data_IF_275340495748
#
_entry.id   IF_275340495748
#
_cell.length_a   1.000
_cell.length_b   1.000
_cell.length_c   1.000
_cell.angle_alpha   90.00
_cell.angle_beta   90.00
_cell.angle_gamma   90.00
#
_symmetry.space_group_name_H-M   'P 1'
#
loop_
_entity.id
_entity.type
_entity.pdbx_description
1 polymer ?
#
# COMPACT_ATOMS: atom_id res chain seq x y z
N UNK A 1 -17.76 -2.70 -18.85
CA UNK A 1 -17.14 -1.82 -20.08
C UNK A 1 -15.99 -1.83 -20.38
N UNK A 2 -15.11 -1.66 -21.58
CA UNK A 2 -13.95 -2.03 -21.57
C UNK A 2 -13.33 -0.62 -22.52
N UNK A 3 -13.44 0.71 -22.54
CA UNK A 3 -13.00 1.66 -22.85
C UNK A 3 -11.81 1.55 -23.02
N UNK A 4 -11.69 1.89 -24.54
CA UNK A 4 -10.17 1.86 -25.26
C UNK A 4 -9.23 3.06 -24.78
N UNK A 5 -9.75 3.70 -24.66
CA UNK A 5 -8.85 5.49 -24.13
C UNK A 5 -10.17 6.62 -23.26
N UNK A 6 -9.89 7.70 -23.18
CA UNK A 6 -10.25 8.72 -22.46
C UNK A 6 -11.75 9.31 -23.07
N UNK A 7 -11.62 9.20 -24.15
CA UNK A 7 -13.20 9.74 -24.62
C UNK A 7 -14.09 8.55 -24.32
N UNK A 8 -13.75 7.02 -25.05
CA UNK A 8 -14.71 6.37 -24.71
C UNK A 8 -15.05 6.14 -22.80
N UNK A 9 -14.18 6.83 -22.46
CA UNK A 9 -14.90 6.82 -20.52
C UNK A 9 -15.41 8.08 -20.28
N UNK A 10 -15.13 8.89 -21.23
CA UNK A 10 -15.79 10.26 -20.73
C UNK A 10 -17.51 10.11 -21.55
N UNK A 11 -17.83 8.96 -22.61
CA UNK A 11 -18.69 8.92 -23.57
C UNK A 11 -19.79 7.95 -22.43
N UNK A 12 -18.94 6.81 -21.96
CA UNK A 12 -19.45 6.20 -20.74
C UNK A 12 -20.06 6.46 -19.49
N UNK A 13 -19.33 7.71 -18.83
CA UNK A 13 -19.35 8.54 -17.46
C UNK A 13 -20.52 9.34 -18.05
N UNK A 14 -20.62 9.97 -18.97
CA UNK A 14 -21.91 10.76 -19.61
C UNK A 14 -23.59 9.81 -19.32
N UNK A 15 -23.00 8.96 -20.12
CA UNK A 15 -24.34 8.08 -20.47
C UNK A 15 -25.05 7.63 -19.03
N UNK A 16 -23.93 7.02 -18.17
CA UNK A 16 -24.14 6.63 -16.97
C UNK A 16 -24.90 7.84 -15.99
N UNK A 17 -24.01 8.88 -16.04
CA UNK A 17 -25.07 9.77 -15.35
C UNK A 17 -26.26 10.05 -15.55
N UNK A 18 -26.13 10.24 -16.92
CA UNK A 18 -28.02 10.65 -17.53
C UNK A 18 -28.74 9.91 -17.43
N UNK A 19 -28.59 8.49 -16.63
CA UNK A 19 -29.57 7.28 -16.95
C UNK A 19 -29.43 6.73 -15.11
N UNK A 20 -28.51 7.40 -14.24
CA UNK A 20 -28.42 7.51 -12.90
C UNK A 20 -27.87 5.63 -12.72
N UNK A 21 -27.15 5.42 -13.47
CA UNK A 21 -26.22 3.87 -13.59
C UNK A 21 -25.20 4.11 -12.65
N UNK A 22 -25.10 3.79 -11.61
CA UNK A 22 -23.20 3.79 -10.70
C UNK A 22 -22.16 2.89 -11.92
N UNK A 23 -20.69 3.64 -11.53
CA UNK A 23 -19.92 2.84 -12.03
C UNK A 23 -19.24 2.54 -11.17
N UNK A 24 -18.12 1.57 -11.75
CA UNK A 24 -17.26 0.52 -10.40
C UNK A 24 -15.85 0.52 -11.35
N UNK A 25 -15.06 1.32 -11.44
CA UNK A 25 -13.85 1.30 -11.80
C UNK A 25 -12.94 0.05 -11.75
N UNK A 26 -12.29 -0.06 -12.47
CA UNK A 26 -11.64 -1.48 -12.49
C UNK A 26 -9.65 -1.58 -12.99
N UNK A 27 -9.24 -1.74 -12.53
CA UNK A 27 -7.71 -2.11 -12.72
C UNK A 27 -7.74 -3.83 -13.24
N UNK A 28 -6.53 -4.33 -12.45
CA UNK A 28 -6.17 -5.63 -12.48
C UNK A 28 -7.16 -6.62 -11.65
N UNK A 29 -8.25 -5.75 -10.40
CA UNK A 29 -8.83 -6.13 -9.37
C UNK A 29 -7.65 -6.99 -8.05
N UNK A 30 -6.90 -6.46 -7.68
CA UNK A 30 -6.00 -7.06 -6.68
C UNK A 30 -6.29 -6.27 -5.74
N UNK A 31 -6.98 -5.45 -5.79
CA UNK A 31 -7.46 -4.80 -4.54
C UNK A 31 -8.44 -5.82 -3.67
N UNK A 32 -7.86 -5.99 -2.17
CA UNK A 32 -8.56 -6.84 -1.29
C UNK A 32 -10.13 -6.18 -0.67
N UNK A 33 -10.21 -4.47 -0.60
CA UNK A 33 -11.51 -3.99 -0.24
C UNK A 33 -12.62 -3.98 -0.97
N UNK A 34 -12.43 -5.17 -1.89
CA UNK A 34 -13.99 -5.28 -2.55
C UNK A 34 -14.43 -4.57 -3.64
N UNK A 35 -13.92 -3.01 -3.51
CA UNK A 35 -13.90 -1.74 -4.25
C UNK A 35 -14.17 -1.81 -6.07
N UNK A 36 -13.62 -3.02 -6.05
CA UNK A 36 -13.53 -3.39 -8.16
C UNK A 36 -14.58 -4.23 -8.27
N UNK A 37 -15.45 -4.73 -7.82
CA UNK A 37 -16.46 -5.90 -7.64
C UNK A 37 -17.77 -5.09 -7.56
N UNK A 38 -19.00 -5.63 -8.00
CA UNK A 38 -20.20 -5.39 -7.40
C UNK A 38 -21.15 -5.64 -8.61
N UNK A 39 -22.81 -5.43 -8.37
CA UNK A 39 -23.71 -5.18 -8.89
C UNK A 39 -23.80 -3.78 -10.57
N UNK A 40 -23.06 -3.23 -10.62
CA UNK A 40 -22.85 -2.43 -11.62
C UNK A 40 -21.92 -2.58 -12.66
N UNK A 41 -22.22 -1.47 -13.85
CA UNK A 41 -21.28 -1.67 -14.68
C UNK A 41 -19.65 -1.41 -13.93
N UNK A 42 -18.82 -2.86 -14.36
CA UNK A 42 -17.57 -2.49 -13.83
C UNK A 42 -17.14 -2.29 -15.44
N UNK A 43 -15.93 -1.49 -15.11
CA UNK A 43 -15.42 -0.41 -16.16
C UNK A 43 -14.03 -0.81 -15.80
N UNK A 44 -13.63 -1.72 -17.04
CA UNK A 44 -12.54 -2.47 -17.19
C UNK A 44 -11.06 -1.12 -17.59
N UNK A 45 -10.18 -0.72 -17.00
CA UNK A 45 -9.60 0.25 -17.55
C UNK A 45 -7.79 -0.21 -18.05
N UNK A 46 -7.77 -1.49 -18.12
CA UNK A 46 -6.49 -2.28 -18.65
C UNK A 46 -6.19 -2.11 -19.62
N UNK A 47 -6.72 -1.70 -20.72
CA UNK A 47 -7.04 -0.82 -22.03
C UNK A 47 -5.79 0.06 -22.09
N UNK A 48 -6.23 1.14 -21.14
CA UNK A 48 -5.32 2.51 -21.01
C UNK A 48 -4.08 2.39 -20.53
N UNK A 49 -3.25 2.32 -21.78
CA UNK A 49 -1.79 1.51 -22.02
C UNK A 49 -0.97 2.58 -22.75
N UNK A 50 -1.15 3.66 -23.11
CA UNK A 50 -0.37 4.57 -23.71
C UNK A 50 0.79 5.37 -22.86
N UNK A 51 2.06 5.02 -23.00
CA UNK A 51 2.80 6.09 -22.31
C UNK A 51 4.26 6.67 -23.01
N UNK A 52 4.25 7.53 -22.05
CA UNK A 52 5.75 8.61 -22.58
C UNK A 52 7.09 7.62 -22.14
N UNK A 53 8.01 7.94 -22.58
CA UNK A 53 9.04 7.52 -21.89
C UNK A 53 9.26 8.67 -20.88
N UNK A 54 10.48 8.38 -19.84
CA UNK A 54 10.58 8.94 -18.95
C UNK A 54 11.74 9.84 -18.65
N UNK A 55 11.79 10.99 -18.52
CA UNK A 55 12.17 12.35 -18.78
C UNK A 55 13.01 12.22 -17.64
N UNK A 56 14.77 11.77 -17.55
CA UNK A 56 15.90 11.82 -16.99
C UNK A 56 15.96 13.71 -16.45
N UNK A 57 15.67 14.77 -16.92
CA UNK A 57 15.76 16.06 -16.75
C UNK A 57 15.07 16.70 -15.55
N UNK A 58 13.46 15.36 -15.36
CA UNK A 58 12.37 15.88 -15.09
C UNK A 58 11.89 15.01 -13.67
N UNK A 59 12.41 14.40 -13.67
CA UNK A 59 12.58 12.70 -13.00
C UNK A 59 11.11 12.15 -13.23
N UNK A 60 10.20 12.19 -13.89
CA UNK A 60 9.09 11.87 -14.22
C UNK A 60 8.50 11.44 -15.46
N UNK A 61 7.39 10.59 -15.38
CA UNK A 61 6.77 9.72 -16.63
C UNK A 61 5.15 10.06 -16.19
N UNK A 62 4.67 10.19 -17.59
CA UNK A 62 3.13 9.54 -18.21
C UNK A 62 3.22 9.24 -18.72
N UNK A 63 1.82 8.35 -17.84
CA UNK A 63 1.62 6.36 -18.15
C UNK A 63 -0.42 6.32 -18.17
N UNK A 64 -0.68 5.79 -18.81
CA UNK A 64 -2.10 5.27 -18.97
C UNK A 64 -1.78 4.18 -17.27
N UNK A 65 -3.62 4.57 -17.13
CA UNK A 65 -4.13 3.71 -15.61
C UNK A 65 -4.41 2.46 -15.80
N UNK A 66 -3.58 1.99 -16.87
CA UNK A 66 -4.38 0.02 -17.30
C UNK A 66 -2.29 -0.16 -16.80
N UNK A 67 -1.29 0.59 -16.83
CA UNK A 67 0.17 -0.26 -17.22
C UNK A 67 0.06 -0.57 -15.78
N UNK A 68 0.52 -1.71 -15.77
CA UNK A 68 0.82 -2.28 -14.58
C UNK A 68 2.45 -1.76 -13.39
N UNK A 69 2.46 -2.11 -12.45
CA UNK A 69 3.66 -1.29 -11.65
C UNK A 69 5.03 -1.59 -12.05
N UNK A 70 4.92 -2.91 -12.01
CA UNK A 70 5.97 -3.20 -12.59
C UNK A 70 6.59 -2.77 -14.24
N UNK A 71 5.76 -3.04 -14.98
CA UNK A 71 5.86 -2.17 -15.95
C UNK A 71 6.37 -1.02 -16.34
N UNK A 72 5.84 -0.18 -15.72
CA UNK A 72 6.05 1.52 -15.21
C UNK A 72 7.40 1.53 -14.77
N UNK A 73 8.04 0.41 -14.08
CA UNK A 73 9.73 0.47 -13.17
C UNK A 73 10.61 0.39 -14.57
N UNK A 74 10.07 -0.99 -15.78
CA UNK A 74 10.70 -1.41 -16.59
C UNK A 74 11.05 -0.30 -17.67
N UNK A 75 9.96 0.77 -17.44
CA UNK A 75 10.21 1.82 -18.31
C UNK A 75 11.21 3.21 -17.79
N UNK A 76 10.64 3.44 -16.50
CA UNK A 76 11.36 4.41 -15.97
C UNK A 76 13.08 3.66 -16.14
N UNK A 77 13.31 2.71 -15.52
CA UNK A 77 14.70 1.99 -15.71
C UNK A 77 15.61 2.15 -17.10
N UNK A 78 14.88 2.40 -17.94
CA UNK A 78 15.25 3.24 -19.49
C UNK A 78 16.00 4.47 -19.51
N UNK A 79 15.68 4.89 -18.73
CA UNK A 79 16.11 6.35 -18.57
C UNK A 79 16.77 6.60 -17.05
N UNK A 80 17.72 5.53 -16.58
CA UNK A 80 18.06 5.46 -15.20
C UNK A 80 17.35 6.03 -13.93
N UNK A 81 15.91 5.66 -13.75
CA UNK A 81 14.96 6.60 -12.95
C UNK A 81 13.84 5.00 -12.33
N UNK A 82 13.78 5.21 -10.93
CA UNK A 82 12.36 3.70 -10.63
C UNK A 82 11.94 4.68 -10.19
N UNK A 83 10.61 3.85 -10.28
CA UNK A 83 9.38 4.01 -9.51
C UNK A 83 9.22 3.64 -8.10
N UNK A 84 9.93 3.77 -6.77
CA UNK A 84 9.82 2.95 -5.70
C UNK A 84 9.09 2.76 -4.83
N UNK A 85 7.58 2.68 -5.54
CA UNK A 85 6.59 2.24 -4.49
C UNK A 85 6.38 0.51 -4.91
N UNK A 86 6.69 -0.23 -4.37
CA UNK A 86 6.92 -1.95 -4.38
C UNK A 86 5.19 -2.42 -4.11
N UNK A 87 4.27 -2.57 -4.09
CA UNK A 87 3.47 -3.41 -3.36
C UNK A 87 3.39 -4.99 -3.53
N UNK A 88 3.12 -5.92 -3.28
CA UNK A 88 2.64 -7.29 -3.41
C UNK A 88 2.23 -7.67 -4.64
N UNK A 89 0.97 -7.00 -5.15
CA UNK A 89 0.73 -7.06 -6.36
C UNK A 89 1.43 -6.00 -7.33
N UNK A 90 3.21 -6.12 -7.40
CA UNK A 90 3.11 -5.07 -8.28
C UNK A 90 3.71 -5.29 -9.77
N UNK A 91 3.54 -7.15 -9.84
CA UNK A 91 3.28 -7.77 -11.45
C UNK A 91 2.00 -7.35 -12.06
N UNK A 92 1.47 -7.74 -10.99
CA UNK A 92 -0.05 -7.29 -11.98
C UNK A 92 -0.70 -5.94 -11.78
N UNK A 93 -0.93 -5.06 -10.41
CA UNK A 93 -1.37 -3.86 -9.95
C UNK A 93 -1.31 -2.86 -11.05
N UNK A 94 -2.22 -2.56 -11.47
CA UNK A 94 -2.27 -1.29 -11.97
C UNK A 94 -1.84 -0.06 -11.76
N UNK A 95 -1.24 1.37 -12.50
CA UNK A 95 -1.02 2.00 -11.78
C UNK A 95 -2.41 2.60 -11.11
N UNK A 96 -3.57 2.54 -12.03
CA UNK A 96 -4.71 3.30 -11.82
C UNK A 96 -5.19 2.59 -10.22
N UNK A 97 -5.29 1.28 -10.42
CA UNK A 97 -5.41 0.52 -8.99
C UNK A 97 -4.40 1.23 -7.17
N UNK A 98 -3.37 1.54 -7.86
CA UNK A 98 -2.88 1.88 -6.82
C UNK A 98 -2.44 3.07 -6.62
N UNK A 99 -3.19 4.30 -7.81
CA UNK A 99 -3.57 5.48 -7.47
C UNK A 99 -4.59 5.56 -6.25
N UNK A 100 -5.74 4.86 -6.78
CA UNK A 100 -7.49 4.49 -6.35
C UNK A 100 -6.67 4.29 -4.70
N UNK A 101 -6.45 3.08 -4.52
CA UNK A 101 -6.06 2.39 -3.24
C UNK A 101 -5.17 3.46 -2.91
N UNK A 102 -4.32 4.38 -2.89
CA UNK A 102 -3.06 4.74 -2.11
C UNK A 102 -2.31 3.97 -2.17
N UNK A 103 -1.86 2.99 -2.89
CA UNK A 103 -1.02 1.31 -2.57
C UNK A 103 0.49 1.62 -1.63
N UNK A 104 0.89 0.94 -0.82
CA UNK A 104 2.12 1.03 -0.19
C UNK A 104 2.88 -0.75 -0.58
N UNK A 105 4.01 -0.21 0.00
CA UNK A 105 4.80 -1.42 -0.45
C UNK A 105 6.01 -1.88 1.02
N UNK A 106 6.55 -2.62 0.36
CA UNK A 106 7.70 -3.63 1.48
C UNK A 106 8.59 -2.29 1.83
N UNK A 107 8.58 -1.28 0.76
CA UNK A 107 9.69 0.18 0.34
C UNK A 107 8.94 1.17 1.24
N UNK A 108 7.75 1.00 1.65
CA UNK A 108 7.20 2.04 2.36
C UNK A 108 7.78 2.92 3.28
N UNK A 109 8.52 2.48 3.77
CA UNK A 109 9.16 2.84 5.27
C UNK A 109 10.15 4.00 4.91
N UNK A 110 10.83 3.96 3.78
CA UNK A 110 12.07 4.81 3.33
C UNK A 110 11.08 5.56 2.22
N UNK A 111 10.17 5.07 1.37
CA UNK A 111 9.54 5.73 -0.06
C UNK A 111 7.95 6.38 0.41
N UNK A 112 7.53 5.65 1.38
CA UNK A 112 6.05 6.25 1.43
C UNK A 112 5.04 5.44 0.46
N UNK A 113 3.74 5.66 0.60
CA UNK A 113 2.74 5.11 -0.22
C UNK A 113 2.77 6.26 -1.42
N UNK A 114 2.04 5.65 -2.88
CA UNK A 114 1.45 6.23 -3.90
C UNK A 114 1.47 7.75 -3.84
N UNK A 115 0.98 8.36 -3.02
CA UNK A 115 0.40 9.43 -3.01
C UNK A 115 1.64 10.53 -2.95
N UNK A 116 2.55 10.27 -2.30
CA UNK A 116 3.45 11.33 -2.60
C UNK A 116 4.38 11.52 -3.84
N UNK A 117 4.37 10.17 -4.75
CA UNK A 117 4.63 9.73 -6.18
C UNK A 117 3.69 10.22 -7.18
N UNK A 118 2.80 10.82 -7.04
CA UNK A 118 2.03 11.43 -8.14
C UNK A 118 1.82 12.88 -8.07
N UNK A 119 2.13 13.46 -9.01
CA UNK A 119 2.94 14.79 -9.71
C UNK A 119 1.33 15.34 -10.51
N UNK A 120 0.73 14.41 -11.17
CA UNK A 120 -0.77 14.84 -11.67
C UNK A 120 -2.03 13.26 -11.99
N UNK A 121 -2.40 13.88 -12.57
CA UNK A 121 -3.76 12.77 -12.70
C UNK A 121 -4.73 13.26 -13.77
N UNK A 122 -5.09 12.39 -14.83
CA UNK A 122 -6.12 13.04 -16.23
C UNK A 122 -7.15 12.15 -15.11
N UNK A 123 -8.57 13.30 -14.94
CA UNK A 123 -9.59 12.72 -14.15
C UNK A 123 -10.69 12.83 -14.91
N UNK A 124 -11.46 12.14 -14.87
CA UNK A 124 -13.22 12.27 -15.60
C UNK A 124 -13.56 12.27 -14.08
N UNK A 125 -14.89 13.44 -14.24
CA UNK A 125 -15.26 13.49 -13.12
C UNK A 125 -16.94 12.85 -13.50
N UNK A 126 -17.78 12.60 -13.11
CA UNK A 126 -19.00 12.38 -12.61
C UNK A 126 -20.28 13.09 -13.67
N UNK A 127 -19.41 14.58 -14.06
CA UNK A 127 -20.48 15.37 -14.84
C UNK A 127 -19.81 15.18 -16.21
N UNK A 128 -19.18 14.46 -16.55
CA UNK A 128 -18.11 13.50 -17.73
C UNK A 128 -17.47 14.91 -17.57
N UNK A 129 -16.48 15.75 -17.02
CA UNK A 129 -15.61 17.12 -17.67
C UNK A 129 -14.63 16.01 -17.24
N UNK A 130 -13.30 16.22 -18.33
CA UNK A 130 -12.55 15.96 -18.30
C UNK A 130 -10.79 16.78 -18.38
N UNK A 131 -10.57 16.87 -17.50
CA UNK A 131 -9.14 17.68 -16.58
C UNK A 131 -8.35 16.89 -16.10
N UNK A 132 -6.68 17.52 -16.35
CA UNK A 132 -5.47 16.99 -15.51
C UNK A 132 -5.43 17.98 -14.22
N UNK A 133 -5.21 17.52 -13.24
CA UNK A 133 -5.19 17.73 -11.80
C UNK A 133 -3.64 17.77 -11.64
N UNK A 134 -2.81 18.67 -11.68
CA UNK A 134 -1.61 18.75 -10.79
C UNK A 134 -0.82 19.24 -10.39
N UNK A 135 0.11 19.02 -8.87
CA UNK A 135 0.60 19.33 -7.29
C UNK A 135 1.09 20.69 -8.17
N UNK A 136 0.66 21.66 -6.81
CA UNK A 136 1.25 23.16 -7.26
C UNK A 136 0.64 23.94 -8.77
N UNK A 137 -0.29 23.29 -9.04
CA UNK A 137 -1.04 23.71 -10.07
C UNK A 137 -2.31 24.74 -9.43
N UNK A 138 -2.67 25.97 -10.32
CA UNK A 138 -3.91 26.34 -9.38
C UNK A 138 -5.05 25.60 -9.42
N UNK A 139 -5.95 25.44 -8.76
CA UNK A 139 -7.47 24.79 -8.48
C UNK A 139 -8.01 25.41 -9.88
N UNK A 140 -8.80 24.27 -10.65
CA UNK A 140 -9.27 24.80 -12.27
C UNK A 140 -10.64 25.01 -11.41
N UNK A 141 -11.06 25.59 -11.23
CA UNK A 141 -12.45 26.14 -10.16
C UNK A 141 -13.59 26.78 -11.93
N UNK A 142 -13.06 26.55 -12.70
CA UNK A 142 -14.19 26.27 -13.84
C UNK A 142 -14.63 24.90 -13.99
N UNK A 143 -13.77 24.21 -13.26
CA UNK A 143 -14.72 22.68 -13.36
C UNK A 143 -15.94 22.94 -12.59
N UNK A 144 -16.95 22.59 -12.62
CA UNK A 144 -18.56 22.71 -11.51
C UNK A 144 -18.24 21.42 -10.26
N UNK A 145 -17.87 20.81 -10.68
CA UNK A 145 -16.94 19.60 -9.56
C UNK A 145 -16.32 19.96 -8.57
N UNK A 146 -14.85 20.88 -8.98
CA UNK A 146 -13.95 21.63 -7.86
C UNK A 146 -14.67 22.43 -7.66
N UNK A 147 -15.71 23.54 -8.23
CA UNK A 147 -16.23 24.61 -7.76
C UNK A 147 -17.19 24.32 -6.29
N UNK A 148 -17.76 23.18 -6.74
CA UNK A 148 -19.04 22.50 -5.91
C UNK A 148 -17.96 22.05 -4.59
N UNK A 149 -17.04 21.52 -4.29
CA UNK A 149 -16.19 21.00 -3.87
C UNK A 149 -15.91 22.21 -2.60
N UNK A 150 -15.27 23.23 -3.48
CA UNK A 150 -14.72 24.93 -2.83
C UNK A 150 -15.47 25.31 -2.17
N UNK A 151 -16.80 25.45 -2.84
CA UNK A 151 -17.49 26.29 -1.69
C UNK A 151 -18.63 25.29 -0.88
N UNK A 152 -18.77 24.11 -0.97
CA UNK A 152 -19.84 23.13 0.11
C UNK A 152 -18.94 22.70 1.15
N UNK A 153 -17.77 21.76 0.76
CA UNK A 153 -17.00 21.04 1.37
C UNK A 153 -15.53 21.74 1.93
N UNK A 154 -15.11 22.11 1.26
CA UNK A 154 -13.57 22.72 1.62
C UNK A 154 -13.51 23.88 2.66
N UNK A 155 -14.88 24.91 3.15
CA UNK A 155 -14.88 25.61 3.95
C UNK A 155 -15.34 24.47 5.50
N UNK A 156 -16.07 23.79 5.22
CA UNK A 156 -15.69 22.74 5.98
C UNK A 156 -14.92 21.83 7.14
N UNK A 157 -14.03 21.21 6.07
CA UNK A 157 -12.60 20.91 6.54
C UNK A 157 -11.86 21.57 6.96
N UNK A 158 -11.35 23.05 6.48
CA UNK A 158 -10.68 23.51 7.61
C UNK A 158 -10.91 24.42 8.42
N UNK A 159 -12.62 24.58 8.77
CA UNK A 159 -12.76 24.72 9.90
C UNK A 159 -13.29 23.83 11.30
N UNK A 160 -12.91 22.79 10.62
CA UNK A 160 -12.82 21.15 12.23
C UNK A 160 -11.67 20.86 12.38
N UNK A 161 -11.93 21.35 13.58
CA UNK A 161 -11.42 21.01 15.04
C UNK A 161 -10.95 19.40 15.11
N UNK A 162 -12.05 18.37 14.62
CA UNK A 162 -11.68 16.97 14.68
C UNK A 162 -10.25 16.88 14.25
N UNK A 163 -9.84 16.06 14.99
CA UNK A 163 -8.70 14.67 14.43
C UNK A 163 -8.35 13.97 13.14
N UNK A 164 -8.25 15.14 12.35
CA UNK A 164 -8.31 14.48 10.40
C UNK A 164 -7.78 13.22 10.34
N UNK A 165 -6.27 12.83 11.69
CA UNK A 165 -5.33 11.97 11.24
C UNK A 165 -4.80 11.51 12.73
N UNK A 166 -4.42 9.93 12.93
CA UNK A 166 -3.84 9.48 14.39
C UNK A 166 -2.53 10.09 14.47
N UNK A 167 -2.32 10.40 15.80
CA UNK A 167 -0.99 10.47 15.86
C UNK A 167 -0.38 9.47 16.10
N UNK A 168 0.85 9.46 15.48
CA UNK A 168 1.95 8.25 15.16
C UNK A 168 1.51 7.26 14.83
N UNK A 169 0.91 7.44 13.67
CA UNK A 169 0.78 6.82 12.29
C UNK A 169 1.45 7.59 11.12
N UNK A 170 2.09 6.77 10.04
CA UNK A 170 2.50 7.33 9.16
C UNK A 170 1.96 7.32 7.73
N UNK A 171 1.39 6.06 7.93
CA UNK A 171 0.10 5.65 6.61
C UNK A 171 -1.13 5.58 7.00
N UNK A 172 -2.07 6.81 6.29
CA UNK A 172 -3.48 6.92 6.78
C UNK A 172 -4.32 6.41 5.23
N UNK A 173 -5.13 5.17 4.74
CA UNK A 173 -6.02 5.42 4.13
C UNK A 173 -7.05 4.90 4.80
N UNK A 174 -7.84 5.06 5.82
CA UNK A 174 -9.27 5.28 6.24
C UNK A 174 -9.64 6.82 5.73
N UNK A 175 -10.56 6.54 4.30
CA UNK A 175 -11.82 7.50 3.44
C UNK A 175 -10.63 8.43 2.98
N UNK A 176 -11.00 9.65 2.82
CA UNK A 176 -10.31 10.68 2.25
C UNK A 176 -9.28 11.20 3.06
N UNK A 177 -8.41 11.54 2.16
CA UNK A 177 -6.95 12.30 2.58
C UNK A 177 -6.87 13.47 2.78
N UNK A 178 -8.47 14.16 3.98
CA UNK A 178 -8.93 15.39 4.14
C UNK A 178 -7.58 15.87 5.17
N UNK A 179 -6.79 15.01 6.00
CA UNK A 179 -5.54 16.01 6.52
C UNK A 179 -4.73 16.24 5.62
N UNK A 180 -4.23 15.26 4.81
CA UNK A 180 -3.55 15.90 3.21
C UNK A 180 -3.65 17.12 2.42
N UNK A 181 -4.83 17.26 2.23
CA UNK A 181 -5.19 18.41 1.19
C UNK A 181 -5.19 19.46 2.33
N UNK A 182 -6.06 19.36 3.81
CA UNK A 182 -5.97 20.50 4.70
C UNK A 182 -4.71 21.47 4.75
N UNK A 183 -3.91 20.77 4.61
CA UNK A 183 -2.35 20.87 4.97
C UNK A 183 -1.95 21.24 3.59
N UNK A 184 -1.79 20.57 2.11
CA UNK A 184 -1.57 20.92 0.85
C UNK A 184 -2.18 22.04 0.47
N UNK A 185 -3.54 21.54 0.50
CA UNK A 185 -4.57 22.65 -0.44
C UNK A 185 -4.48 21.89 -1.91
N UNK A 186 -3.66 20.55 -2.35
CA UNK A 186 -3.58 19.94 -3.42
C UNK A 186 -4.86 18.94 -3.94
N UNK A 187 -5.45 19.35 -4.67
CA UNK A 187 -6.77 18.13 -4.93
C UNK A 187 -6.11 16.53 -5.24
N UNK A 188 -4.63 16.79 -5.92
CA UNK A 188 -4.18 15.24 -5.90
C UNK A 188 -4.22 14.40 -4.54
N UNK A 189 -3.99 15.01 -2.86
CA UNK A 189 -4.29 14.39 -2.13
C UNK A 189 -5.68 13.76 -1.56
N UNK A 190 -6.38 14.17 -2.68
CA UNK A 190 -8.33 14.01 -2.12
C UNK A 190 -7.80 13.25 -2.82
N UNK A 191 -7.55 13.12 -4.28
CA UNK A 191 -7.77 12.00 -5.21
C UNK A 191 -7.34 10.78 -5.19
N UNK A 192 -6.12 11.09 -4.48
CA UNK A 192 -5.20 9.83 -4.42
C UNK A 192 -5.90 8.79 -3.41
N UNK A 193 -6.34 7.85 -3.19
CA UNK A 193 -7.36 6.91 -2.09
C UNK A 193 -8.28 7.05 -2.29
N UNK A 194 -9.06 7.47 -3.09
CA UNK A 194 -10.53 7.78 -3.42
C UNK A 194 -11.56 6.59 -3.95
N UNK A 195 -10.42 5.82 -4.33
CA UNK A 195 -11.07 4.53 -4.64
C UNK A 195 -12.26 4.67 -5.82
N UNK A 196 -11.85 5.53 -6.84
CA UNK A 196 -12.73 6.06 -8.19
C UNK A 196 -14.15 6.58 -7.30
N UNK A 197 -14.07 6.82 -6.60
CA UNK A 197 -15.07 7.68 -5.86
C UNK A 197 -15.17 9.14 -6.21
N UNK A 198 -14.40 9.41 -6.33
CA UNK A 198 -14.31 11.19 -7.05
C UNK A 198 -14.00 11.12 -8.04
N UNK A 199 -13.15 10.36 -9.21
CA UNK A 199 -13.03 10.46 -10.44
C UNK A 199 -12.49 8.93 -10.91
N UNK A 200 -12.99 9.02 -12.38
CA UNK A 200 -12.09 7.79 -13.17
C UNK A 200 -10.92 8.36 -13.14
N UNK A 201 -9.43 7.51 -13.45
CA UNK A 201 -8.34 8.12 -13.49
C UNK A 201 -8.31 7.81 -15.00
N UNK A 202 -7.67 8.14 -16.03
CA UNK A 202 -7.44 7.40 -17.20
C UNK A 202 -5.74 7.64 -17.77
N UNK A 203 -4.76 8.86 -16.94
CA UNK A 203 -3.71 8.60 -17.11
C UNK A 203 -2.85 9.49 -15.84
N UNK A 204 -1.60 9.00 -15.60
CA UNK A 204 -0.96 9.35 -14.20
C UNK A 204 -0.11 9.93 -14.52
N UNK A 205 0.85 11.13 -14.09
CA UNK A 205 1.97 11.66 -13.82
C UNK A 205 2.48 11.14 -12.47
N UNK A 206 3.58 10.56 -12.76
CA UNK A 206 4.69 9.74 -12.06
C UNK A 206 5.67 10.64 -11.66
N UNK A 207 6.25 10.70 -10.26
CA UNK A 207 7.67 11.34 -9.72
C UNK A 207 8.61 9.91 -9.88
N UNK A 208 9.91 10.12 -9.59
CA UNK A 208 10.71 9.39 -10.05
C UNK A 208 11.61 9.56 -9.34
N UNK A 209 12.74 8.59 -9.17
CA UNK A 209 14.21 8.66 -8.28
C UNK A 209 15.80 8.29 -9.31
N UNK A 210 16.49 8.25 -9.19
CA UNK A 210 17.11 8.16 -9.42
C UNK A 210 17.71 6.22 -9.26
N UNK A 211 17.70 5.44 -10.64
CA UNK A 211 17.86 3.74 -9.96
C UNK A 211 18.77 3.73 -9.07
N UNK A 212 18.90 3.07 -7.90
CA UNK A 212 19.75 2.77 -7.64
C UNK A 212 20.19 1.44 -7.59
N UNK A 213 22.04 1.29 -6.85
CA UNK A 213 22.70 0.44 -7.14
C UNK A 213 22.23 -1.21 -6.99
N UNK A 214 22.85 -1.43 -5.52
CA UNK A 214 22.64 -2.72 -5.45
C UNK A 214 21.67 -2.86 -3.64
N UNK A 215 21.12 -3.99 -3.33
CA UNK A 215 20.57 -4.34 -2.28
C UNK A 215 21.43 -5.54 -1.39
N UNK A 216 21.06 -5.03 -0.21
CA UNK A 216 21.43 -6.62 0.81
C UNK A 216 20.54 -6.35 1.84
N UNK A 217 20.29 -8.21 2.00
CA UNK A 217 19.31 -8.01 3.11
C UNK A 217 19.02 -8.76 4.37
N UNK A 218 18.85 -8.85 5.23
CA UNK A 218 19.35 -9.19 6.78
C UNK A 218 18.02 -10.11 7.39
N UNK A 219 17.61 -11.72 7.65
CA UNK A 219 16.77 -11.71 8.50
C UNK A 219 17.35 -11.96 10.04
N UNK A 220 16.81 -11.92 10.95
CA UNK A 220 16.91 -11.65 12.38
C UNK A 220 15.65 -11.88 13.21
N UNK A 221 15.87 -12.86 14.23
CA UNK A 221 14.97 -13.52 15.01
C UNK A 221 15.21 -12.90 16.45
N UNK A 222 14.32 -12.75 17.13
CA UNK A 222 13.79 -12.40 18.10
C UNK A 222 12.97 -12.94 19.33
N UNK A 223 13.99 -13.40 20.66
CA UNK A 223 13.10 -13.99 21.71
C UNK A 223 11.49 -13.49 22.06
N UNK A 224 11.86 -11.37 21.79
CA UNK A 224 10.84 -11.00 22.57
C UNK A 224 10.12 -9.69 21.49
N UNK A 225 8.84 -9.62 21.12
CA UNK A 225 8.28 -8.79 20.17
C UNK A 225 8.88 -7.62 20.50
N UNK A 226 8.42 -7.23 21.56
CA UNK A 226 9.23 -5.53 22.30
C UNK A 226 10.89 -5.20 21.30
N UNK A 227 11.65 -6.47 21.64
CA UNK A 227 13.46 -6.32 20.82
C UNK A 227 12.84 -5.70 19.43
N UNK A 228 12.62 -6.99 18.70
CA UNK A 228 12.06 -6.84 17.43
C UNK A 228 11.81 -5.23 17.10
N UNK A 229 10.36 -5.17 17.97
CA UNK A 229 10.24 -3.86 17.19
C UNK A 229 11.34 -2.38 17.52
N UNK A 230 12.10 -2.64 18.61
CA UNK A 230 12.83 -1.64 18.83
C UNK A 230 13.70 -1.42 17.87
N UNK A 231 14.26 -3.21 17.58
CA UNK A 231 15.62 -3.17 15.85
C UNK A 231 14.94 -2.53 14.79
N UNK A 232 13.23 -2.92 14.55
CA UNK A 232 12.90 -2.64 13.39
C UNK A 232 12.97 -0.52 13.05
N UNK A 233 12.75 -0.46 14.53
CA UNK A 233 13.05 1.40 15.13
C UNK A 233 14.38 1.68 14.41
N UNK A 234 15.13 1.19 15.01
CA UNK A 234 16.80 1.53 14.87
C UNK A 234 17.17 0.92 13.23
N UNK A 235 16.77 -0.05 12.76
CA UNK A 235 17.22 -0.30 11.05
C UNK A 235 16.38 1.14 10.18
N UNK A 236 15.29 1.06 10.82
CA UNK A 236 14.51 2.79 10.05
C UNK A 236 15.09 3.44 10.35
N UNK A 237 15.66 3.82 10.98
CA UNK A 237 16.70 4.96 11.58
C UNK A 237 17.48 5.36 10.91
N UNK A 238 18.42 4.15 10.58
CA UNK A 238 19.88 3.85 9.77
C UNK A 238 19.01 4.12 8.48
N UNK A 239 18.13 4.26 8.23
CA UNK A 239 17.86 3.76 6.24
C UNK A 239 17.77 2.89 5.81
N UNK A 240 16.96 1.90 6.34
CA UNK A 240 16.86 0.56 5.56
C UNK A 240 15.46 0.97 4.81
N UNK A 241 15.65 0.35 3.61
CA UNK A 241 14.42 0.41 2.55
C UNK A 241 13.56 -0.31 3.09
N UNK A 242 13.43 -1.94 3.59
CA UNK A 242 12.15 -1.94 3.63
C UNK A 242 12.66 -2.87 4.90
N UNK A 243 11.15 -3.14 5.84
CA UNK A 243 11.25 -3.59 7.47
C UNK A 243 9.93 -4.44 7.46
N UNK A 244 9.98 -5.47 7.29
CA UNK A 244 9.57 -6.39 7.47
C UNK A 244 8.97 -7.71 8.95
N UNK A 245 7.82 -7.49 9.98
CA UNK A 245 7.87 -8.40 10.96
C UNK A 245 7.19 -9.85 10.98
N UNK A 246 7.60 -10.92 11.25
CA UNK A 246 7.09 -11.90 11.15
C UNK A 246 6.84 -12.30 12.37
N UNK A 247 5.86 -12.78 13.27
CA UNK A 247 5.56 -13.20 14.28
C UNK A 247 5.83 -14.03 14.77
N UNK A 248 5.63 -15.28 15.54
CA UNK A 248 5.60 -16.42 15.93
C UNK A 248 4.97 -17.11 15.16
N UNK A 249 3.30 -16.70 15.17
CA UNK A 249 2.37 -17.60 14.22
C UNK A 249 2.35 -17.95 13.47
N UNK A 250 3.21 -16.62 12.37
CA UNK A 250 4.02 -17.30 10.92
C UNK A 250 4.89 -17.90 11.20
N UNK A 251 6.03 -17.88 11.76
CA UNK A 251 7.23 -18.43 12.23
C UNK A 251 7.22 -19.59 12.07
N UNK A 252 6.01 -19.87 13.26
CA UNK A 252 5.74 -21.33 13.27
C UNK A 252 5.20 -22.00 12.03
N UNK A 253 4.78 -21.88 11.23
CA UNK A 253 4.18 -22.17 9.66
C UNK A 253 5.60 -22.48 8.97
N UNK A 254 6.27 -21.43 9.09
CA UNK A 254 7.41 -21.05 7.53
C UNK A 254 8.51 -22.09 8.18
N UNK A 255 8.78 -22.42 9.40
CA UNK A 255 9.44 -23.28 9.68
C UNK A 255 9.94 -24.75 8.87
N UNK A 256 8.39 -25.25 8.62
CA UNK A 256 8.24 -26.49 8.17
C UNK A 256 8.50 -26.55 6.30
N UNK A 257 8.75 -25.00 6.02
CA UNK A 257 8.18 -24.83 4.72
C UNK A 257 9.92 -23.92 4.04
N UNK A 258 11.03 -23.84 4.85
CA UNK A 258 12.09 -22.87 4.72
C UNK A 258 13.31 -23.87 4.97
N UNK A 259 14.05 -23.52 4.15
CA UNK A 259 15.51 -23.80 4.21
C UNK A 259 16.14 -23.36 5.82
N UNK A 260 15.80 -22.39 5.89
CA UNK A 260 16.36 -21.27 6.61
C UNK A 260 15.82 -21.86 8.12
N UNK A 261 17.15 -22.05 9.27
CA UNK A 261 16.73 -22.31 10.40
C UNK A 261 16.10 -20.73 11.21
N UNK A 262 14.90 -21.46 11.56
CA UNK A 262 13.99 -20.80 12.67
C UNK A 262 14.09 -21.20 14.45
N UNK A 263 15.08 -20.44 15.14
CA UNK A 263 14.58 -21.29 16.78
C UNK A 263 13.15 -20.90 17.14
N UNK A 264 12.77 -22.32 17.84
CA UNK A 264 11.37 -22.27 18.76
C UNK A 264 10.95 -21.22 19.60
N UNK A 265 12.12 -20.72 19.93
CA UNK A 265 12.39 -19.36 21.27
C UNK A 265 11.61 -18.42 20.33
N UNK A 266 11.78 -17.90 18.95
CA UNK A 266 11.52 -16.89 17.89
C UNK A 266 10.07 -16.13 18.50
N UNK A 267 9.40 -15.17 19.16
CA UNK A 267 8.52 -14.36 19.23
C UNK A 267 8.08 -13.20 18.08
N UNK A 268 9.60 -13.08 17.41
CA UNK A 268 9.21 -12.62 15.80
C UNK A 268 10.66 -12.48 15.49
N UNK A 269 10.27 -12.30 14.26
CA UNK A 269 11.38 -12.12 13.05
C UNK A 269 11.64 -10.37 12.29
N UNK A 270 12.47 -10.22 12.07
CA UNK A 270 12.60 -9.42 10.95
C UNK A 270 13.11 -9.62 9.47
N UNK A 271 12.92 -9.07 8.66
CA UNK A 271 13.28 -9.07 7.24
C UNK A 271 13.85 -7.31 6.92
N UNK A 272 14.77 -7.48 6.84
CA UNK A 272 15.50 -5.89 6.12
C UNK A 272 16.03 -5.86 4.97
N UNK A 273 15.77 -4.78 4.70
CA UNK A 273 16.78 -4.46 2.98
C UNK A 273 17.29 -3.25 3.53
N UNK A 274 19.04 -3.67 3.15
CA UNK A 274 19.53 -1.77 3.15
C UNK A 274 19.73 -1.99 1.03
N UNK A 275 20.44 -1.09 1.47
CA UNK A 275 20.43 -0.53 -0.42
C UNK A 275 21.63 0.66 -0.22
N UNK A 276 22.66 0.23 -1.27
CA UNK A 276 24.06 1.64 -1.65
C UNK A 276 24.24 1.01 -3.25
N UNK A 277 25.19 2.41 -3.09
CA UNK A 277 25.05 2.73 -4.48
C UNK A 277 26.40 1.23 -5.22
N UNK A 278 27.11 0.62 -4.79
CA UNK A 278 27.31 -0.88 -4.68
C UNK A 278 27.16 -1.78 -4.02
N UNK A 279 27.14 -3.13 -4.10
CA UNK A 279 27.25 -3.91 -3.68
C UNK A 279 28.01 -4.08 -2.35
N UNK A 280 29.12 -3.74 -2.71
CA UNK A 280 30.20 -3.05 -1.05
C UNK A 280 28.99 -2.47 -0.42
N UNK A 281 28.86 -0.99 -1.00
CA UNK A 281 28.20 -0.34 -0.35
C UNK A 281 26.63 -1.00 0.36
N UNK A 282 25.90 -1.57 -0.50
CA UNK A 282 24.88 -2.03 0.20
C UNK A 282 24.71 -3.36 1.55
N UNK A 283 26.18 -4.24 1.31
CA UNK A 283 26.59 -4.68 2.73
C UNK A 283 27.08 -3.96 3.48
N UNK A 284 27.62 -3.34 3.63
CA UNK A 284 28.41 -2.72 4.67
C UNK A 284 27.06 -1.63 5.13
N UNK A 285 26.17 -1.06 4.67
CA UNK A 285 24.88 -0.64 5.06
C UNK A 285 23.94 -1.81 6.27
N UNK A 286 24.39 -2.86 5.64
CA UNK A 286 23.46 -3.91 6.03
C UNK A 286 24.13 -4.48 7.39
N UNK A 287 25.25 -4.83 7.16
CA UNK A 287 26.58 -4.65 8.38
C UNK A 287 26.37 -3.54 9.16
N UNK A 288 25.81 -2.61 9.30
CA UNK A 288 25.36 -1.83 10.25
C UNK A 288 23.95 -2.00 10.92
N UNK A 289 23.04 -2.20 9.52
CA UNK A 289 21.64 -2.79 10.42
C UNK A 289 21.76 -3.74 11.63
N UNK A 290 22.83 -5.06 10.96
CA UNK A 290 22.92 -6.05 11.85
C UNK A 290 23.45 -6.08 13.06
N UNK A 291 24.09 -5.11 13.50
CA UNK A 291 24.84 -4.58 14.26
C UNK A 291 23.71 -3.83 15.42
N UNK A 292 22.84 -2.60 14.83
CA UNK A 292 22.28 -2.90 15.67
C UNK A 292 21.32 -3.60 16.08
N UNK A 293 20.56 -4.70 15.18
CA UNK A 293 19.65 -5.50 15.46
C UNK A 293 20.70 -6.03 16.76
N UNK A 294 21.44 -6.93 16.80
CA UNK A 294 22.36 -7.53 18.00
C UNK A 294 22.31 -6.50 19.01
N UNK A 295 22.78 -5.71 19.08
CA UNK A 295 22.56 -4.15 20.55
C UNK A 295 21.14 -3.82 21.04
N UNK A 296 20.12 -4.73 19.85
CA UNK A 296 18.87 -4.63 20.15
C UNK A 296 18.09 -6.04 20.82
N UNK A 297 18.94 -6.99 21.02
CA UNK A 297 18.82 -7.81 21.57
C UNK A 297 18.05 -9.52 20.34
N UNK A 298 18.92 -8.98 19.15
CA UNK A 298 18.38 -10.34 18.35
C UNK A 298 19.09 -11.37 18.68
N UNK A 299 18.51 -12.67 18.73
CA UNK A 299 18.71 -14.12 19.21
C UNK A 299 19.35 -14.82 18.10
N UNK A 300 19.52 -14.51 16.73
CA UNK A 300 19.72 -14.72 15.45
C UNK A 300 19.91 -13.53 14.38
N UNK A 301 21.26 -13.69 13.52
CA UNK A 301 20.94 -12.75 12.66
C UNK A 301 21.77 -13.63 11.17
N UNK A 302 20.59 -13.67 10.07
CA UNK A 302 21.55 -14.20 8.73
C UNK A 302 21.59 -12.76 7.90
N UNK A 303 23.05 -12.81 7.22
CA UNK A 303 23.38 -11.80 6.39
C UNK A 303 23.37 -12.53 4.87
N UNK A 304 22.67 -11.86 4.11
CA UNK A 304 22.33 -12.29 3.08
C UNK A 304 22.99 -10.81 2.34
N UNK A 305 24.29 -10.57 1.68
CA UNK A 305 25.00 -9.87 0.68
C UNK A 305 24.86 -10.07 -0.58
N UNK A 306 24.18 -10.82 -1.20
CA UNK A 306 23.77 -11.09 -2.93
C UNK A 306 22.85 -11.52 -2.92
N UNK A 307 22.03 -11.14 -4.28
CA UNK A 307 21.04 -11.68 -4.58
C UNK A 307 20.41 -12.93 -4.38
N UNK A 308 21.25 -14.33 -4.54
CA UNK A 308 20.81 -15.54 -4.14
C UNK A 308 20.32 -15.82 -2.94
N UNK A 309 21.33 -15.53 -2.10
CA UNK A 309 20.86 -15.59 -0.72
C UNK A 309 19.71 -14.70 -0.09
N UNK A 310 19.53 -13.24 -0.86
CA UNK A 310 18.34 -12.86 -0.20
C UNK A 310 16.95 -13.02 -1.13
N UNK A 311 16.60 -13.93 -2.17
CA UNK A 311 15.88 -14.19 -2.56
C UNK A 311 15.84 -15.70 -1.53
N UNK A 312 16.45 -16.40 -1.12
CA UNK A 312 16.26 -17.19 -0.51
C UNK A 312 15.54 -17.10 0.88
N UNK A 313 15.88 -15.71 1.40
CA UNK A 313 15.62 -15.08 2.75
C UNK A 313 13.75 -14.44 2.54
N UNK A 314 13.69 -13.66 1.30
CA UNK A 314 12.84 -13.01 1.05
C UNK A 314 11.85 -14.33 0.82
N UNK A 315 12.14 -15.35 -0.11
CA UNK A 315 10.99 -16.99 -0.33
C UNK A 315 10.19 -17.11 1.46
N UNK A 316 10.81 -16.53 2.46
CA UNK A 316 9.92 -16.68 3.42
C UNK A 316 8.66 -16.26 3.58
N UNK A 317 8.85 -15.05 3.31
CA UNK A 317 6.97 -14.28 3.43
C UNK A 317 6.31 -14.60 2.52
N UNK A 318 6.63 -15.39 1.23
CA UNK A 318 5.92 -16.53 0.71
C UNK A 318 5.47 -18.12 1.02
N UNK A 319 6.31 -18.51 1.99
CA UNK A 319 6.42 -19.54 2.51
C UNK A 319 5.18 -19.91 3.43
N UNK A 320 4.32 -19.20 3.88
CA UNK A 320 2.89 -19.24 4.76
C UNK A 320 1.96 -19.38 3.87
N UNK A 321 1.83 -19.26 3.07
CA UNK A 321 0.42 -19.22 2.36
C UNK A 321 -0.11 -20.57 1.68
N UNK A 322 0.82 -20.97 0.67
CA UNK A 322 0.83 -22.13 -0.13
C UNK A 322 0.99 -23.40 0.81
N UNK A 323 1.35 -23.32 2.65
CA UNK A 323 1.94 -24.39 3.70
C UNK A 323 0.46 -23.93 4.41
N UNK A 324 -0.13 -23.06 4.37
CA UNK A 324 -1.83 -22.84 5.17
C UNK A 324 -2.84 -23.67 4.65
N UNK A 325 -2.96 -23.63 2.84
CA UNK A 325 -3.78 -24.48 2.02
C UNK A 325 -3.78 -25.67 2.39
N UNK A 326 -2.71 -25.96 2.91
CA UNK A 326 -2.32 -28.00 3.04
C UNK A 326 -2.53 -28.45 4.31
N UNK A 327 -3.05 -27.84 5.14
CA UNK A 327 -2.57 -27.88 6.48
C UNK A 327 -3.50 -28.76 7.17
N UNK A 328 -4.66 -29.13 6.41
CA UNK A 328 -5.97 -29.96 6.61
C UNK A 328 -6.36 -30.25 4.94
N UNK A 329 -6.36 -31.85 4.82
CA UNK A 329 -6.97 -32.25 4.03
C UNK A 329 -8.35 -32.25 3.35
N UNK A 330 -8.95 -31.63 4.23
CA UNK A 330 -10.83 -30.98 3.75
C UNK A 330 -10.89 -29.82 4.05
N UNK A 331 -10.11 -29.43 4.33
CA UNK A 331 -10.68 -27.66 5.30
C UNK A 331 -9.46 -26.55 4.50
N UNK A 332 -10.14 -25.72 3.33
CA UNK A 332 -10.00 -24.49 3.09
C UNK A 332 -9.55 -23.60 4.23
N UNK A 333 -8.91 -22.82 4.19
CA UNK A 333 -8.57 -21.89 5.21
C UNK A 333 -9.34 -20.48 4.75
N UNK A 334 -9.99 -19.91 5.27
CA UNK A 334 -10.95 -18.55 4.75
C UNK A 334 -10.11 -17.67 5.14
N UNK A 335 -9.23 -17.14 4.89
CA UNK A 335 -8.20 -15.95 4.64
C UNK A 335 -9.25 -15.14 5.45
N UNK A 336 -8.93 -14.32 6.68
CA UNK A 336 -9.30 -13.17 6.97
C UNK A 336 -7.82 -12.40 6.70
N UNK A 337 -8.02 -11.51 6.03
CA UNK A 337 -6.81 -10.00 6.45
C UNK A 337 -7.52 -9.17 7.20
N UNK A 338 -6.79 -8.49 8.29
CA UNK A 338 -7.03 -7.03 8.75
C UNK A 338 -5.93 -6.55 8.23
N UNK A 339 -5.93 -5.34 7.60
CA UNK A 339 -4.66 -4.53 7.85
C UNK A 339 -4.93 -3.41 9.07
N UNK A 340 -4.08 -3.19 9.61
CA UNK A 340 -4.23 -2.51 11.23
C UNK A 340 -2.85 -1.75 11.57
N UNK A 341 -2.90 -0.32 11.51
CA UNK A 341 -2.38 0.16 11.90
C UNK A 341 -2.49 0.53 13.28
N UNK A 342 -0.66 0.81 14.27
CA UNK A 342 -1.02 1.35 15.81
C UNK A 342 0.53 1.72 16.10
N UNK A 343 0.69 2.66 16.51
CA UNK A 343 1.89 3.20 16.86
C UNK A 343 2.93 2.21 17.07
N UNK A 344 4.27 2.17 16.87
CA UNK A 344 5.06 0.78 16.78
C UNK A 344 5.08 0.42 18.47
N UNK A 345 5.00 1.71 19.56
CA UNK A 345 5.37 1.24 21.26
C UNK A 345 3.82 0.04 21.19
N UNK A 346 2.96 0.84 20.42
CA UNK A 346 1.78 -0.22 20.74
C UNK A 346 1.55 -1.89 19.88
N UNK A 347 2.36 -2.04 19.00
CA UNK A 347 2.54 -3.26 18.45
C UNK A 347 2.88 -4.46 18.89
N UNK A 348 3.84 -4.55 20.11
CA UNK A 348 3.14 -6.13 20.79
C UNK A 348 1.84 -6.41 21.60
N UNK A 349 1.43 -4.87 22.31
CA UNK A 349 -0.08 -4.96 22.80
C UNK A 349 -1.20 -5.40 21.62
N UNK A 350 -1.07 -4.90 20.47
CA UNK A 350 -1.51 -5.35 19.31
C UNK A 350 -1.44 -6.28 19.23
N UNK A 351 -0.95 -7.30 18.69
CA UNK A 351 -0.17 -8.44 18.30
C UNK A 351 -0.43 -9.65 19.61
N UNK A 352 -0.39 -9.72 20.74
CA UNK A 352 -0.98 -10.25 22.00
C UNK A 352 -2.97 -9.89 22.03
N UNK A 353 -3.10 -9.29 21.77
CA UNK A 353 -4.76 -8.74 21.95
C UNK A 353 -5.53 -9.75 20.64
N UNK A 354 -4.62 -9.77 19.54
CA UNK A 354 -5.29 -10.40 18.27
C UNK A 354 -4.99 -11.61 18.74
N UNK A 355 -4.35 -12.27 19.34
CA UNK A 355 -4.17 -13.16 20.06
C UNK A 355 -4.93 -13.97 20.88
N UNK A 356 -4.71 -13.47 21.54
CA UNK A 356 -6.00 -13.60 22.93
C UNK A 356 -7.58 -13.87 22.69
N UNK A 357 -7.64 -12.94 21.10
CA UNK A 357 -9.09 -13.11 21.01
C UNK A 357 -9.57 -13.88 19.92
N UNK A 358 -8.75 -14.48 19.17
CA UNK A 358 -8.54 -15.96 18.28
C UNK A 358 -8.64 -17.07 19.51
N UNK A 359 -7.52 -16.93 20.35
CA UNK A 359 -7.65 -18.53 21.44
C UNK A 359 -9.01 -18.08 22.20
N UNK A 360 -9.54 -17.58 22.74
CA UNK A 360 -11.39 -16.98 23.07
C UNK A 360 -12.16 -17.59 22.52
N UNK A 361 -12.09 -17.58 21.09
CA UNK A 361 -12.95 -18.38 20.12
C UNK A 361 -12.64 -19.80 20.12
N UNK A 362 -11.70 -20.38 20.53
CA UNK A 362 -11.22 -21.78 19.80
C UNK A 362 -10.74 -21.49 18.22
N UNK A 363 -9.92 -20.39 17.76
CA UNK A 363 -9.18 -20.29 16.64
C UNK A 363 -8.08 -20.05 16.59
N UNK A 364 -7.22 -20.78 15.66
CA UNK A 364 -5.78 -20.62 15.39
C UNK A 364 -5.60 -19.57 14.56
N UNK A 365 -5.05 -17.95 15.72
CA UNK A 365 -4.67 -17.52 14.17
C UNK A 365 -3.55 -17.49 13.43
N UNK A 366 -3.32 -17.12 12.50
CA UNK A 366 -1.85 -17.22 11.44
C UNK A 366 -1.36 -16.05 11.22
N UNK A 367 -0.62 -14.97 11.94
CA UNK A 367 -1.07 -13.27 11.55
C UNK A 367 0.44 -12.96 11.10
N UNK A 368 0.17 -12.09 9.94
CA UNK A 368 2.00 -11.59 9.48
C UNK A 368 1.25 -9.96 9.34
N UNK A 369 2.62 -9.08 9.57
CA UNK A 369 2.72 -7.80 9.63
C UNK A 369 3.58 -7.52 8.99
N UNK A 370 3.38 -6.30 8.88
CA UNK A 370 4.22 -4.91 8.31
C UNK A 370 4.98 -3.58 9.33
N UNK A 371 6.30 -4.01 9.85
CA UNK A 371 6.81 -3.03 10.54
C UNK A 371 7.45 -1.85 10.07
N UNK A 372 7.71 -0.92 10.66
CA UNK A 372 7.40 0.57 9.93
C UNK A 372 7.21 1.22 8.79
N UNK A 373 5.97 1.06 8.79
CA UNK A 373 5.06 1.81 8.11
C UNK A 373 3.40 1.14 8.57
N UNK A 374 3.21 2.01 9.54
CA UNK A 374 1.53 1.24 10.19
C UNK A 374 0.44 1.84 9.56
N UNK A 375 -0.35 0.65 9.23
CA UNK A 375 -1.44 1.41 7.87
C UNK A 375 -3.07 0.30 8.38
N UNK A 376 -4.22 1.23 8.78
CA UNK A 376 -5.52 0.12 9.59
C UNK A 376 -6.35 1.02 9.08
N UNK A 377 -7.06 -0.55 9.02
CA UNK A 377 -9.21 -0.12 9.13
C UNK A 377 -9.09 -0.37 9.99
N UNK A 378 -10.48 -0.26 10.38
CA UNK A 378 -11.39 -0.29 11.59
C UNK A 378 -13.03 -0.57 11.16
N UNK A 379 -13.82 -1.61 11.01
CA UNK A 379 -15.07 -1.55 10.66
C UNK A 379 -16.05 -0.64 11.60
N UNK A 380 -16.47 -0.21 11.80
CA UNK A 380 -17.88 0.54 12.58
C UNK A 380 -18.63 -1.04 12.51
N UNK A 381 -19.43 -0.82 13.78
CA UNK A 381 -20.14 -1.86 13.50
C UNK A 381 -21.60 -0.30 13.82
N UNK A 382 -22.73 -0.89 13.03
CA UNK A 382 -23.63 -0.01 13.28
C UNK A 382 -24.07 -0.06 14.59
N UNK A 383 -24.53 0.84 15.36
CA UNK A 383 -25.25 0.79 16.52
C UNK A 383 -27.36 0.94 15.93
N UNK A 384 -27.40 -0.06 16.36
CA UNK A 384 -29.43 -0.38 15.95
C UNK A 384 -29.87 0.49 15.71
N UNK A 385 -30.52 0.74 14.84
CA UNK A 385 -31.71 1.66 14.21
C UNK A 385 -32.42 0.62 14.09
N UNK A 386 -34.17 0.80 14.94
CA UNK A 386 -35.17 0.26 14.49
C UNK A 386 -35.94 0.28 13.32
N UNK A 387 -36.13 -0.41 12.55
CA UNK A 387 -37.22 -0.35 11.45
C UNK A 387 -38.42 -0.46 11.75
N UNK A 388 -39.14 0.29 12.47
CA UNK A 388 -40.68 0.03 12.95
C UNK A 388 -41.25 -0.02 11.27
N UNK A 389 -41.78 -1.06 10.91
CA UNK A 389 -42.67 -1.32 9.68
C UNK A 389 -44.15 -1.05 10.90
N UNK A 390 -44.51 0.26 10.01
CA UNK A 390 -46.36 0.15 10.29
C UNK A 390 -46.50 -0.51 8.68
N UNK A 391 -47.79 -1.25 8.98
CA UNK A 391 -48.39 -1.98 8.48
C UNK A 391 -49.94 -1.29 8.87
N UNK A 392 -50.75 -0.73 7.80
CA UNK A 392 -52.27 -0.40 8.06
C UNK A 392 -52.07 1.11 8.40
#
# INVERSE_FOLDING_TARGET
AVPLDADDVVTLVRWAYANGIPLIPRGSGSSMGNGAVGEWVIVDLGQLRTYAPANASTARMICGTGIERDRAEQIANQAALSFPVDPSSGAFATLGGMVACNAAGARSVRFGATRAWITGLECIFADGTRAWIRRGAALPTELPTVERFLRDVAPRVLASTDPLAHVGVRKESSGYALAAWRDSRDLVDLLVGSEGTLALFVNVELRLIPMRGATASLFVTFDTLEAAVVAAGEATRLGATAVELLDKTFLDIARSATPITIPESAEGALLIEAEGDSERGAADHMRQMAEACRAAGAASVLEAPDGPMESQIWAIRHAASPTLSRLHPYLSSMQVVEDGAVPPAQFPAYVRGVRAAFAAQRMQPRCWHRCGTPSRWRSLRPRSWPLTRRGS
#
